data_IF_296808502831
#
_entry.id   IF_296808502831
#
_cell.length_a   1.000
_cell.length_b   1.000
_cell.length_c   1.000
_cell.angle_alpha   90.00
_cell.angle_beta   90.00
_cell.angle_gamma   90.00
#
_symmetry.space_group_name_H-M   'P 1'
#
loop_
_entity.id
_entity.type
_entity.pdbx_description
1 polymer ?
#
# COMPACT_ATOMS: atom_id res chain seq x y z
N UNK A 1 1.08 -0.41 16.87
CA UNK A 1 1.18 0.25 16.16
C UNK A 1 -0.46 -0.04 15.77
N UNK A 2 -0.97 0.81 15.36
CA UNK A 2 -2.80 0.89 15.35
C UNK A 2 -3.21 -0.16 14.18
N UNK A 3 -3.80 -1.16 14.68
CA UNK A 3 -4.46 -2.53 13.79
C UNK A 3 -6.01 -2.47 13.69
N UNK A 4 -6.21 -2.87 12.48
CA UNK A 4 -7.91 -3.17 12.16
C UNK A 4 -8.16 -4.18 11.32
N UNK A 5 -9.18 -4.72 11.44
CA UNK A 5 -9.75 -5.60 10.35
C UNK A 5 -9.79 -4.97 9.02
N UNK A 6 -8.96 -6.13 7.77
CA UNK A 6 -9.60 -5.44 6.75
C UNK A 6 -11.06 -5.47 6.02
N UNK A 7 -11.91 -6.90 6.38
CA UNK A 7 -13.20 -6.34 5.82
C UNK A 7 -13.68 -5.00 6.79
N UNK A 8 -13.83 -4.98 7.83
CA UNK A 8 -14.62 -4.28 8.38
C UNK A 8 -14.37 -2.45 8.02
N UNK A 9 -13.40 -2.85 7.77
CA UNK A 9 -12.35 -1.22 7.04
C UNK A 9 -13.20 -1.06 5.74
N UNK A 10 -13.65 -1.86 4.80
CA UNK A 10 -14.06 -2.40 3.36
C UNK A 10 -15.87 -1.95 3.67
N UNK A 11 -16.41 -2.61 4.98
CA UNK A 11 -17.61 -2.77 4.99
C UNK A 11 -18.04 -1.56 5.63
N UNK A 12 -17.65 -1.07 6.77
CA UNK A 12 -18.00 0.10 7.94
C UNK A 12 -17.30 1.39 7.80
N UNK A 13 -18.16 2.09 7.68
CA UNK A 13 -17.43 4.10 7.77
C UNK A 13 -17.12 4.29 9.04
N UNK A 14 -17.39 4.16 10.19
CA UNK A 14 -16.37 4.36 11.36
C UNK A 14 -14.92 3.74 11.42
N UNK A 15 -15.02 1.91 10.82
CA UNK A 15 -14.12 1.42 10.72
C UNK A 15 -12.82 2.44 9.42
N UNK A 16 -13.44 2.90 8.33
CA UNK A 16 -12.61 3.16 7.49
C UNK A 16 -11.84 4.52 7.87
N UNK A 17 -13.12 5.48 8.92
CA UNK A 17 -12.45 6.90 9.32
C UNK A 17 -11.48 6.44 10.09
N UNK A 18 -11.48 5.46 10.83
CA UNK A 18 -10.59 5.08 11.95
C UNK A 18 -9.18 4.85 11.37
N UNK A 19 -9.17 4.49 10.03
CA UNK A 19 -8.11 4.01 9.34
C UNK A 19 -7.35 5.00 8.61
N UNK A 20 -8.13 5.70 8.21
CA UNK A 20 -8.25 7.26 7.22
C UNK A 20 -7.70 8.44 8.30
N UNK A 21 -8.45 8.47 9.44
CA UNK A 21 -7.70 9.41 10.42
C UNK A 21 -6.12 9.07 11.26
N UNK A 22 -6.35 7.71 11.56
CA UNK A 22 -5.04 6.97 12.14
C UNK A 22 -3.62 7.27 11.31
N UNK A 23 -3.97 6.85 9.85
CA UNK A 23 -3.47 6.74 8.80
C UNK A 23 -2.43 8.29 8.80
N UNK A 24 -3.44 8.95 9.03
CA UNK A 24 -2.46 10.70 8.95
C UNK A 24 -2.08 10.84 10.02
N UNK A 25 -2.42 10.95 11.30
CA UNK A 25 -2.21 11.58 12.64
C UNK A 25 -0.63 10.54 13.21
N UNK A 26 -0.57 8.89 12.57
CA UNK A 26 0.60 8.05 13.35
C UNK A 26 1.10 8.20 11.88
N UNK A 27 1.12 8.23 10.61
CA UNK A 27 2.44 8.05 9.61
C UNK A 27 1.64 6.02 8.82
N UNK A 28 1.20 5.44 9.68
CA UNK A 28 1.23 3.94 9.41
C UNK A 28 -0.08 3.66 10.09
N UNK A 29 -0.72 2.19 9.66
CA UNK A 29 -1.69 1.34 10.33
C UNK A 29 -1.70 -0.05 9.38
N UNK A 30 -1.99 -1.20 10.44
CA UNK A 30 -2.07 -2.21 9.74
C UNK A 30 -3.33 -2.76 9.32
N UNK A 31 -3.50 -3.39 8.63
CA UNK A 31 -4.95 -4.39 8.26
C UNK A 31 -4.63 -5.72 8.13
N UNK A 32 -5.36 -6.22 9.23
CA UNK A 32 -4.97 -8.12 9.22
C UNK A 32 -6.59 -8.94 8.49
N UNK A 33 -6.51 -9.88 8.26
CA UNK A 33 -7.38 -10.50 7.80
C UNK A 33 -7.74 -10.51 6.46
N UNK A 34 -7.26 -9.59 6.04
CA UNK A 34 -7.30 -9.68 3.58
C UNK A 34 -6.86 -11.37 3.62
N UNK A 35 -7.50 -11.53 2.81
CA UNK A 35 -7.26 -13.05 1.66
C UNK A 35 -5.50 -12.76 1.46
N UNK A 36 -4.87 -14.06 0.81
CA UNK A 36 -4.04 -14.58 0.68
C UNK A 36 -3.63 -14.45 -0.81
N UNK A 37 -4.41 -13.30 -1.40
CA UNK A 37 -4.15 -13.22 -3.04
C UNK A 37 -3.99 -11.95 -3.53
N UNK A 38 -3.94 -11.67 -4.73
CA UNK A 38 -3.92 -10.42 -5.80
C UNK A 38 -4.74 -9.84 -5.51
N UNK A 39 -5.25 -8.43 -5.56
CA UNK A 39 -6.22 -7.87 -5.68
C UNK A 39 -6.68 -7.26 -4.35
N UNK A 40 -6.42 -7.73 -3.04
CA UNK A 40 -6.85 -6.92 -1.63
C UNK A 40 -6.61 -5.15 -1.69
N UNK A 41 -5.23 -4.99 -1.87
CA UNK A 41 -5.14 -3.81 -2.42
C UNK A 41 -5.84 -2.87 -3.52
N UNK A 42 -6.38 -3.48 -4.28
CA UNK A 42 -7.35 -2.90 -5.28
C UNK A 42 -8.84 -2.54 -4.47
N UNK A 43 -9.48 -3.13 -3.76
CA UNK A 43 -10.00 -2.76 -2.78
C UNK A 43 -10.26 -1.55 -1.94
N UNK A 44 -8.92 -2.10 -1.27
CA UNK A 44 -8.76 -0.63 -0.52
C UNK A 44 -8.57 0.58 -1.28
N UNK A 45 -8.17 0.85 -2.53
CA UNK A 45 -8.05 1.82 -3.50
C UNK A 45 -9.37 2.47 -4.52
N UNK A 46 -9.88 1.19 -4.00
CA UNK A 46 -11.94 1.40 -4.33
C UNK A 46 -12.58 2.38 -3.08
N UNK A 47 -12.43 1.43 -2.14
CA UNK A 47 -12.93 2.21 -0.79
C UNK A 47 -12.40 3.55 -0.41
N UNK A 48 -10.99 3.88 -0.82
CA UNK A 48 -10.73 5.47 -0.75
C UNK A 48 -11.17 6.24 -1.47
N UNK A 49 -10.91 5.64 -3.04
CA UNK A 49 -11.85 6.51 -4.44
C UNK A 49 -10.72 6.33 -5.75
N UNK A 50 -9.56 6.03 -5.80
CA UNK A 50 -8.79 5.28 -6.52
C UNK A 50 -7.43 5.15 -6.19
N UNK A 51 -6.66 4.33 -7.06
CA UNK A 51 -4.70 4.27 -6.70
C UNK A 51 -4.37 4.96 -7.61
N UNK A 52 -3.32 5.71 -7.38
CA UNK A 52 -2.27 6.76 -8.21
C UNK A 52 -1.49 5.60 -9.02
N UNK A 53 -1.64 5.86 -10.29
CA UNK A 53 -1.06 5.16 -11.34
C UNK A 53 0.50 5.58 -11.49
N UNK A 54 1.45 4.40 -11.24
CA UNK A 54 2.83 4.76 -11.75
C UNK A 54 3.40 4.32 -12.92
N UNK A 55 4.81 4.51 -13.37
CA UNK A 55 5.29 3.25 -14.72
C UNK A 55 5.11 1.94 -14.22
N UNK A 56 5.50 1.26 -12.96
CA UNK A 56 5.40 0.32 -12.47
C UNK A 56 3.88 -0.16 -12.38
N UNK A 57 2.76 0.16 -12.74
CA UNK A 57 1.73 0.04 -12.50
C UNK A 57 0.36 0.51 -11.89
N UNK A 58 -0.79 -0.22 -11.93
CA UNK A 58 -1.65 0.16 -10.96
C UNK A 58 -1.12 -0.56 -9.82
N UNK A 59 -0.39 -1.48 -9.69
CA UNK A 59 -0.55 -2.48 -8.97
C UNK A 59 1.17 -3.50 -8.79
N UNK A 60 2.14 -3.20 -8.23
CA UNK A 60 2.96 -4.37 -8.35
C UNK A 60 3.39 -5.43 -7.20
N UNK A 61 4.22 -6.46 -7.73
CA UNK A 61 4.73 -7.34 -7.10
C UNK A 61 5.99 -7.38 -7.32
N UNK A 62 5.86 -7.17 -5.51
CA UNK A 62 7.57 -7.27 -4.94
C UNK A 62 8.07 -8.66 -4.39
N UNK A 63 8.87 -8.98 -4.99
CA UNK A 63 9.83 -10.47 -5.72
C UNK A 63 10.38 -10.28 -6.30
N UNK A 64 11.69 -11.38 -6.08
CA UNK A 64 12.80 -11.31 -7.16
C UNK A 64 12.32 -11.77 -8.18
N UNK A 65 13.23 -11.19 -9.16
CA UNK A 65 13.03 -11.10 -10.88
C UNK A 65 14.26 -11.10 -11.63
N UNK A 66 14.24 -12.17 -12.74
CA UNK A 66 15.40 -12.28 -13.87
C UNK A 66 15.31 -11.00 -14.41
N UNK A 67 16.49 -10.44 -14.65
CA UNK A 67 16.68 -9.17 -14.71
C UNK A 67 16.27 -7.63 -14.13
N UNK A 68 15.75 -8.07 -13.14
CA UNK A 68 15.31 -6.84 -12.27
C UNK A 68 15.42 -5.50 -12.50
N UNK A 69 14.59 -4.46 -12.76
CA UNK A 69 14.63 -3.11 -13.26
C UNK A 69 14.42 -2.27 -12.09
N UNK A 70 14.43 -2.76 -10.54
CA UNK A 70 14.43 -1.99 -9.56
C UNK A 70 14.98 -3.24 -8.43
N UNK A 71 16.33 -2.58 -7.28
CA UNK A 71 16.66 -3.17 -6.20
C UNK A 71 14.97 -3.87 -5.46
N UNK A 72 14.22 -3.33 -5.50
CA UNK A 72 13.10 -3.79 -4.59
C UNK A 72 12.19 -4.69 -5.66
N UNK A 73 12.69 -5.84 -6.67
CA UNK A 73 12.77 -6.98 -7.08
C UNK A 73 13.75 -7.52 -7.21
N UNK A 74 14.68 -7.81 -5.84
CA UNK A 74 15.94 -8.76 -6.18
C UNK A 74 15.69 -8.82 -4.40
N UNK A 75 16.35 -10.07 -4.16
CA UNK A 75 16.75 -10.78 -2.47
C UNK A 75 17.68 -9.75 -1.56
N UNK A 76 18.14 -8.48 -2.18
CA UNK A 76 19.01 -7.65 -1.36
C UNK A 76 18.03 -6.86 -0.52
N UNK A 77 19.14 -6.28 0.55
CA UNK A 77 18.65 -5.38 1.48
C UNK A 77 18.28 -3.97 1.08
N UNK A 78 16.83 -3.41 1.64
CA UNK A 78 16.69 -1.80 0.79
C UNK A 78 17.23 -1.22 2.38
N UNK A 79 17.62 -0.40 2.85
CA UNK A 79 17.79 0.73 3.61
C UNK A 79 16.65 1.34 4.01
N UNK A 80 16.78 2.57 4.78
CA UNK A 80 15.60 3.25 4.80
C UNK A 80 15.69 4.24 3.68
N UNK A 81 14.31 4.42 3.21
CA UNK A 81 14.09 5.28 1.80
C UNK A 81 12.70 5.86 1.84
N UNK A 82 12.26 6.34 1.01
CA UNK A 82 11.01 6.92 0.23
C UNK A 82 10.63 6.28 -0.77
N UNK A 83 9.46 5.92 -1.64
CA UNK A 83 9.48 5.32 -2.50
C UNK A 83 8.91 6.76 -3.47
N UNK A 84 9.74 6.43 -4.56
CA UNK A 84 9.38 7.23 -5.76
C UNK A 84 10.11 8.88 -5.80
N UNK A 85 11.53 8.90 -5.35
CA UNK A 85 11.47 10.12 -5.38
C UNK A 85 12.05 11.05 -6.79
N UNK A 86 12.31 10.02 -7.71
CA UNK A 86 12.42 10.51 -9.11
C UNK A 86 11.32 11.04 -9.61
N UNK A 87 10.19 11.07 -9.42
CA UNK A 87 8.84 12.05 -9.50
C UNK A 87 8.84 13.43 -8.62
N UNK A 88 8.68 14.26 -9.73
CA UNK A 88 8.41 15.40 -9.33
C UNK A 88 7.38 15.87 -7.83
N UNK A 89 5.93 14.94 -7.72
CA UNK A 89 4.95 14.56 -7.11
C UNK A 89 5.56 13.07 -7.06
N UNK A 90 5.88 12.63 -5.91
CA UNK A 90 6.17 11.32 -4.79
C UNK A 90 4.75 11.27 -4.41
N UNK A 91 4.50 9.72 -4.49
CA UNK A 91 3.50 9.21 -4.19
C UNK A 91 3.29 9.43 -2.47
N UNK A 92 2.31 9.81 -1.96
CA UNK A 92 1.92 9.97 -0.75
C UNK A 92 1.35 8.98 0.50
N UNK A 93 0.65 7.76 -0.24
CA UNK A 93 0.27 6.85 0.70
C UNK A 93 0.91 5.61 -0.57
#
# INVERSE_FOLDING_TARGET
MPTLNFEDVLKDDEHAYKWLSSLKKVGIVRLTGAADKHGEITKLGKRIGFLYLTFYGHTWQVQDKIDANNVAYTTGKLSFHTDYPALHHPPGV
#
